data_IF_838193365740
#
_entry.id   IF_838193365740
#
_cell.length_a   1.000
_cell.length_b   1.000
_cell.length_c   1.000
_cell.angle_alpha   90.00
_cell.angle_beta   90.00
_cell.angle_gamma   90.00
#
_symmetry.space_group_name_H-M   'P 1'
#
loop_
_entity.id
_entity.type
_entity.pdbx_description
1 polymer ?
#
# COMPACT_ATOMS: atom_id res chain seq x y z
N UNK A 1 -20.56 -33.10 -39.42
CA UNK A 1 -20.45 -32.84 -37.92
C UNK A 1 -21.94 -33.12 -37.07
N UNK A 2 -21.63 -34.17 -36.29
CA UNK A 2 -22.77 -34.72 -35.48
C UNK A 2 -23.56 -33.51 -35.16
N UNK A 3 -24.76 -33.48 -34.87
CA UNK A 3 -26.03 -32.24 -34.33
C UNK A 3 -25.51 -32.26 -33.25
N UNK A 4 -26.00 -31.60 -31.80
CA UNK A 4 -25.88 -31.47 -30.65
C UNK A 4 -27.23 -32.03 -30.01
N UNK A 5 -27.27 -32.85 -29.00
CA UNK A 5 -28.20 -33.70 -28.34
C UNK A 5 -29.10 -32.52 -27.87
N UNK A 6 -30.73 -33.01 -27.80
CA UNK A 6 -31.99 -31.99 -27.14
C UNK A 6 -31.01 -31.61 -25.49
N UNK A 7 -30.71 -32.18 -24.83
CA UNK A 7 -30.58 -31.96 -23.44
C UNK A 7 -29.33 -30.85 -23.78
N UNK A 8 -28.34 -30.75 -24.55
CA UNK A 8 -27.43 -29.94 -24.90
C UNK A 8 -27.84 -28.83 -25.48
N UNK A 9 -28.85 -28.60 -26.04
CA UNK A 9 -29.35 -27.55 -26.75
C UNK A 9 -30.47 -26.47 -26.14
N UNK A 10 -31.69 -27.86 -25.03
CA UNK A 10 -32.24 -26.93 -24.16
C UNK A 10 -31.06 -26.45 -22.63
N UNK A 11 -30.14 -26.77 -22.45
CA UNK A 11 -28.93 -26.25 -21.48
C UNK A 11 -28.59 -25.09 -22.00
N UNK A 12 -28.73 -24.66 -22.93
CA UNK A 12 -27.98 -23.32 -23.40
C UNK A 12 -29.43 -22.46 -23.49
N UNK A 13 -30.69 -23.21 -23.95
CA UNK A 13 -31.84 -22.27 -24.18
C UNK A 13 -31.86 -21.72 -22.30
N UNK A 14 -31.79 -22.39 -21.52
CA UNK A 14 -31.98 -22.21 -20.14
C UNK A 14 -30.93 -21.47 -19.44
N UNK A 15 -29.64 -21.00 -20.10
CA UNK A 15 -28.51 -20.32 -20.13
C UNK A 15 -27.66 -20.86 -18.78
N UNK A 16 -27.87 -22.53 -19.07
CA UNK A 16 -26.82 -23.22 -18.00
C UNK A 16 -25.67 -23.94 -18.76
N UNK A 17 -25.65 -23.52 -19.52
CA UNK A 17 -24.26 -23.78 -20.62
C UNK A 17 -22.81 -22.86 -20.09
N UNK A 18 -21.74 -23.66 -20.01
CA UNK A 18 -20.71 -22.70 -19.78
C UNK A 18 -20.46 -21.72 -20.91
N UNK A 19 -19.39 -20.83 -21.10
CA UNK A 19 -18.59 -19.78 -22.12
C UNK A 19 -18.28 -20.33 -23.45
N UNK A 20 -17.27 -21.77 -23.25
CA UNK A 20 -17.31 -22.41 -24.22
C UNK A 20 -17.91 -22.95 -24.97
N UNK A 21 -18.89 -23.62 -24.37
CA UNK A 21 -20.14 -24.50 -24.58
C UNK A 21 -21.24 -23.65 -25.65
N UNK A 22 -21.53 -22.61 -25.10
CA UNK A 22 -22.49 -21.49 -25.39
C UNK A 22 -21.50 -21.06 -27.23
N UNK A 23 -20.75 -20.97 -26.52
CA UNK A 23 -19.76 -20.30 -27.96
C UNK A 23 -19.78 -21.57 -28.98
N UNK A 24 -19.87 -22.93 -28.43
CA UNK A 24 -19.68 -23.93 -29.63
C UNK A 24 -20.68 -24.14 -30.00
N UNK A 25 -22.01 -23.99 -29.55
CA UNK A 25 -23.40 -24.30 -30.09
C UNK A 25 -23.99 -22.97 -30.65
N UNK A 26 -23.23 -21.89 -30.65
CA UNK A 26 -23.48 -20.18 -31.65
C UNK A 26 -23.05 -20.56 -32.43
N UNK A 27 -21.72 -21.39 -32.35
CA UNK A 27 -21.12 -21.42 -34.24
C UNK A 27 -21.72 -22.29 -34.98
N UNK A 28 -22.18 -23.37 -34.10
CA UNK A 28 -22.96 -24.75 -35.09
C UNK A 28 -24.30 -24.64 -35.48
N UNK A 29 -25.33 -23.59 -34.55
CA UNK A 29 -26.27 -23.01 -34.53
C UNK A 29 -26.54 -22.22 -36.26
N UNK A 30 -25.54 -21.06 -36.36
CA UNK A 30 -25.24 -20.46 -37.42
C UNK A 30 -25.11 -21.31 -38.84
N UNK A 31 -24.51 -22.77 -38.51
CA UNK A 31 -24.29 -23.57 -39.51
C UNK A 31 -25.45 -24.82 -39.93
N UNK A 32 -26.26 -25.34 -39.10
CA UNK A 32 -26.98 -26.19 -39.19
C UNK A 32 -28.55 -25.79 -38.56
N UNK A 33 -29.35 -26.09 -40.21
CA UNK A 33 -30.80 -25.35 -39.64
C UNK A 33 -31.95 -26.48 -38.63
N UNK A 34 -31.29 -27.83 -38.03
CA UNK A 34 -32.16 -28.08 -37.97
C UNK A 34 -31.84 -27.90 -36.07
N UNK A 35 -30.29 -27.97 -35.72
CA UNK A 35 -29.81 -27.48 -34.26
C UNK A 35 -31.04 -25.99 -34.33
N UNK A 36 -30.63 -25.23 -35.32
CA UNK A 36 -31.08 -24.07 -34.99
C UNK A 36 -32.80 -24.05 -34.75
N UNK A 37 -33.70 -24.53 -35.69
CA UNK A 37 -35.11 -24.70 -35.35
C UNK A 37 -35.44 -25.40 -34.21
N UNK A 38 -34.64 -26.32 -33.48
CA UNK A 38 -34.93 -27.03 -32.39
C UNK A 38 -34.43 -25.89 -31.11
N UNK A 39 -33.47 -24.80 -31.51
CA UNK A 39 -32.75 -23.76 -30.05
C UNK A 39 -34.76 -22.82 -30.74
N UNK A 40 -35.00 -22.49 -31.53
CA UNK A 40 -36.09 -21.35 -31.65
C UNK A 40 -37.31 -22.26 -31.62
N UNK A 41 -37.81 -23.21 -31.40
CA UNK A 41 -39.05 -24.53 -30.88
C UNK A 41 -38.47 -24.20 -28.82
N UNK A 42 -38.07 -23.93 -28.79
CA UNK A 42 -37.42 -24.66 -27.14
C UNK A 42 -37.77 -23.22 -26.32
N UNK A 43 -36.90 -21.73 -27.17
CA UNK A 43 -37.05 -20.57 -26.47
C UNK A 43 -38.66 -20.33 -26.84
N UNK A 44 -39.73 -20.91 -27.88
CA UNK A 44 -40.98 -20.43 -28.22
C UNK A 44 -41.69 -21.12 -27.11
N UNK A 45 -41.37 -22.33 -26.99
CA UNK A 45 -41.93 -23.17 -25.43
C UNK A 45 -41.77 -22.45 -24.65
N UNK A 46 -40.81 -21.97 -23.71
CA UNK A 46 -40.32 -20.96 -22.88
C UNK A 46 -41.37 -19.86 -22.52
N UNK A 47 -41.19 -19.22 -23.53
CA UNK A 47 -42.05 -17.70 -23.71
C UNK A 47 -43.58 -18.18 -23.39
N UNK A 48 -44.23 -19.45 -24.11
CA UNK A 48 -45.32 -19.25 -24.16
C UNK A 48 -45.77 -19.71 -22.67
N UNK A 49 -45.02 -20.72 -22.31
CA UNK A 49 -45.18 -20.93 -20.31
C UNK A 49 -45.36 -20.07 -19.84
N UNK A 50 -44.32 -18.77 -19.95
CA UNK A 50 -44.02 -17.94 -19.17
C UNK A 50 -45.32 -16.45 -19.43
N UNK A 51 -46.11 -16.54 -20.29
CA UNK A 51 -47.04 -15.78 -20.76
C UNK A 51 -48.33 -16.90 -20.26
N UNK A 52 -48.35 -17.91 -20.49
CA UNK A 52 -49.20 -18.61 -19.58
C UNK A 52 -49.39 -18.63 -17.68
N UNK A 53 -48.43 -18.83 -17.76
CA UNK A 53 -47.53 -18.26 -15.58
C UNK A 53 -48.07 -16.63 -15.91
N UNK A 54 -47.66 -16.08 -16.12
CA UNK A 54 -48.57 -14.39 -15.99
C UNK A 54 -49.34 -14.25 -16.54
N UNK A 55 -50.49 -15.08 -17.61
CA UNK A 55 -51.75 -14.84 -17.32
C UNK A 55 -52.44 -15.56 -16.31
N UNK A 56 -52.40 -16.44 -15.58
CA UNK A 56 -52.66 -16.67 -14.30
C UNK A 56 -52.70 -15.63 -12.88
N UNK A 57 -51.31 -15.16 -12.95
CA UNK A 57 -50.76 -14.52 -11.99
C UNK A 57 -51.73 -13.43 -12.36
N UNK A 58 -53.07 -12.67 -11.91
CA UNK A 58 -54.14 -11.52 -12.22
C UNK A 58 -52.64 -10.27 -11.53
N UNK A 59 -53.01 -9.44 -11.83
CA UNK A 59 -52.31 -7.95 -11.51
C UNK A 59 -51.67 -8.02 -10.23
N UNK A 60 -50.58 -8.10 -10.55
CA UNK A 60 -49.52 -8.01 -9.67
C UNK A 60 -49.56 -6.74 -8.50
N UNK A 61 -49.92 -7.18 -7.44
CA UNK A 61 -50.71 -5.72 -6.61
C UNK A 61 -49.13 -5.47 -6.93
N UNK A 62 -49.27 -3.62 -6.94
CA UNK A 62 -48.05 -2.60 -6.47
C UNK A 62 -47.78 -2.70 -5.76
N UNK A 63 -46.49 -3.86 -5.31
CA UNK A 63 -45.45 -3.36 -3.97
C UNK A 63 -45.54 -2.23 -3.84
N UNK A 64 -45.55 -1.55 -2.62
CA UNK A 64 -45.75 -0.36 -2.03
C UNK A 64 -44.40 0.31 -2.26
N UNK A 65 -43.63 0.94 -3.33
CA UNK A 65 -42.16 1.75 -3.07
C UNK A 65 -41.68 1.13 -1.91
N UNK A 66 -40.49 0.33 -1.76
CA UNK A 66 -39.85 0.30 -0.32
C UNK A 66 -39.05 1.66 -0.83
N UNK A 67 -39.43 2.83 -0.40
CA UNK A 67 -38.32 3.66 -0.59
C UNK A 67 -37.54 3.61 0.28
N UNK A 68 -36.56 2.57 -0.06
CA UNK A 68 -34.68 2.34 -0.29
C UNK A 68 -34.23 3.52 0.33
N UNK A 69 -34.02 4.51 1.13
CA UNK A 69 -33.16 5.68 0.81
C UNK A 69 -32.24 4.92 0.58
N UNK A 70 -31.94 5.31 -0.50
CA UNK A 70 -30.58 5.10 -1.24
C UNK A 70 -29.60 6.26 -0.65
N UNK A 71 -29.22 5.92 0.74
CA UNK A 71 -28.52 6.46 1.51
C UNK A 71 -27.33 7.17 0.79
N UNK A 72 -27.12 7.97 0.49
CA UNK A 72 -25.73 7.54 -0.56
C UNK A 72 -24.68 7.46 0.12
N UNK A 73 -24.19 6.41 -0.60
CA UNK A 73 -22.88 6.10 0.63
C UNK A 73 -21.86 7.18 0.38
N UNK A 74 -21.42 8.09 1.30
CA UNK A 74 -20.69 8.85 1.51
C UNK A 74 -19.40 8.06 1.36
N UNK A 75 -18.97 8.44 0.47
CA UNK A 75 -17.26 7.74 -0.27
C UNK A 75 -16.58 7.35 1.01
N UNK A 76 -16.72 6.21 1.68
CA UNK A 76 -16.18 5.95 2.82
C UNK A 76 -14.50 5.57 1.84
N UNK A 77 -13.58 6.42 2.50
CA UNK A 77 -12.20 6.32 2.18
C UNK A 77 -11.74 5.17 2.95
N UNK A 78 -11.52 4.25 2.01
CA UNK A 78 -10.99 3.11 2.87
C UNK A 78 -10.09 2.97 4.16
N UNK A 79 -10.22 2.86 5.16
CA UNK A 79 -9.28 2.91 6.25
C UNK A 79 -7.70 2.87 6.01
N UNK A 80 -7.33 1.79 5.16
CA UNK A 80 -6.14 1.33 4.77
C UNK A 80 -5.32 2.92 3.91
N UNK A 81 -6.14 3.31 3.17
CA UNK A 81 -5.75 4.71 2.56
C UNK A 81 -5.13 5.92 3.59
N UNK A 82 -6.48 5.98 4.34
CA UNK A 82 -6.25 6.81 5.77
C UNK A 82 -4.97 6.13 6.76
N UNK A 83 -4.30 5.17 6.91
CA UNK A 83 -3.22 5.09 6.90
C UNK A 83 -2.44 5.40 6.09
N UNK A 84 -2.25 4.88 5.02
CA UNK A 84 -0.99 4.71 4.38
C UNK A 84 -0.66 6.60 4.02
N UNK A 85 -1.95 7.24 4.26
CA UNK A 85 -1.66 9.05 4.19
C UNK A 85 -1.16 9.89 5.49
N UNK A 86 -1.41 9.19 6.32
CA UNK A 86 -0.99 9.30 7.81
C UNK A 86 0.17 8.81 7.53
N UNK A 87 1.12 7.74 7.67
CA UNK A 87 2.33 6.99 7.73
C UNK A 87 3.03 8.41 6.44
N UNK A 88 2.73 8.26 5.19
CA UNK A 88 3.66 9.15 4.32
C UNK A 88 3.77 10.72 5.34
N UNK A 89 2.95 11.41 5.69
CA UNK A 89 3.28 12.48 6.02
C UNK A 89 3.78 12.76 7.52
N UNK A 90 3.64 11.35 8.34
CA UNK A 90 4.88 11.37 9.34
C UNK A 90 6.06 11.19 8.95
N UNK A 91 6.18 10.42 8.06
CA UNK A 91 7.56 10.44 7.48
C UNK A 91 8.22 11.47 6.77
N UNK A 92 7.03 12.49 5.84
CA UNK A 92 7.66 13.45 5.15
C UNK A 92 7.89 14.63 6.64
N UNK A 93 7.41 14.82 7.58
CA UNK A 93 7.64 15.60 9.16
C UNK A 93 8.83 15.38 9.52
N UNK A 94 9.49 13.81 9.48
CA UNK A 94 10.16 13.45 10.23
C UNK A 94 11.77 13.95 9.48
N UNK A 95 11.15 13.32 8.33
CA UNK A 95 12.62 14.16 7.03
C UNK A 95 12.60 15.48 7.45
N UNK A 96 11.50 16.46 7.36
CA UNK A 96 11.43 17.73 7.43
C UNK A 96 12.75 18.35 8.80
N UNK A 97 11.74 17.89 10.21
CA UNK A 97 12.90 17.90 10.98
C UNK A 97 13.99 17.44 11.14
N UNK A 98 14.76 16.41 10.79
CA UNK A 98 15.90 16.19 10.54
C UNK A 98 16.50 17.35 9.69
N UNK A 99 16.07 17.90 8.73
CA UNK A 99 16.57 18.56 7.97
C UNK A 99 16.69 19.71 8.57
N UNK A 100 15.59 20.19 9.35
CA UNK A 100 15.83 21.71 10.11
C UNK A 100 16.92 21.60 11.80
N UNK A 101 17.21 20.11 12.11
CA UNK A 101 18.54 19.83 12.77
C UNK A 101 19.47 19.90 11.56
N UNK A 102 19.65 20.88 10.83
CA UNK A 102 20.98 21.28 11.15
C UNK A 102 21.94 21.16 12.28
N UNK A 103 23.04 20.11 12.03
CA UNK A 103 24.06 20.27 13.30
C UNK A 103 24.20 21.82 13.60
N UNK A 104 23.60 21.99 14.51
CA UNK A 104 24.31 22.98 15.58
C UNK A 104 25.41 23.08 15.19
N UNK A 105 26.53 23.67 14.48
CA UNK A 105 28.01 23.66 14.51
C UNK A 105 28.04 24.19 15.77
N UNK A 106 28.88 23.24 16.91
CA UNK A 106 29.21 24.03 18.41
C UNK A 106 29.88 24.78 17.88
N UNK A 107 29.39 26.10 18.34
CA UNK A 107 30.41 27.43 18.23
C UNK A 107 31.77 26.71 18.34
N UNK A 108 33.05 26.93 17.03
CA UNK A 108 34.25 26.25 17.33
C UNK A 108 34.41 26.64 18.41
N UNK A 109 34.96 25.24 19.14
CA UNK A 109 35.55 25.04 20.24
C UNK A 109 36.99 25.29 19.99
N UNK A 110 37.04 27.01 20.31
CA UNK A 110 38.16 27.44 20.47
C UNK A 110 38.55 26.46 21.64
N UNK A 111 39.82 25.64 21.33
CA UNK A 111 40.90 25.32 22.44
C UNK A 111 41.78 26.42 22.53
N UNK A 112 41.66 26.77 23.43
CA UNK A 112 42.56 27.63 24.31
C UNK A 112 43.39 26.69 24.87
N UNK A 113 44.67 26.65 24.49
CA UNK A 113 45.52 26.19 24.74
C UNK A 113 46.52 26.79 25.87
N UNK A 114 46.37 26.90 27.11
CA UNK A 114 47.07 27.43 28.13
C UNK A 114 48.37 26.66 28.38
N UNK A 115 49.56 27.44 28.32
CA UNK A 115 50.94 26.90 28.40
C UNK A 115 50.83 27.71 29.70
N UNK A 116 51.54 27.01 30.99
CA UNK A 116 52.30 27.79 31.93
C UNK A 116 53.08 26.40 32.01
N UNK A 117 54.23 27.19 32.02
CA UNK A 117 55.96 26.65 32.15
C UNK A 117 56.36 27.41 33.25
N UNK A 118 56.04 26.17 34.17
CA UNK A 118 56.59 26.49 35.37
C UNK A 118 58.25 25.90 35.84
N UNK A 119 59.26 26.68 35.44
CA UNK A 119 60.75 26.49 35.57
C UNK A 119 61.44 26.46 37.14
N UNK A 120 61.47 25.68 37.57
CA UNK A 120 62.44 25.27 38.52
C UNK A 120 63.79 25.39 38.08
N UNK A 121 64.20 26.62 38.25
CA UNK A 121 65.69 26.87 37.24
C UNK A 121 66.66 26.03 38.44
N UNK A 122 67.67 25.26 38.40
CA UNK A 122 68.51 25.03 39.46
C UNK A 122 69.92 25.73 38.43
N UNK A 123 70.41 26.78 39.30
CA UNK A 123 71.42 27.65 38.89
C UNK A 123 72.47 27.03 38.56
N UNK A 124 72.58 25.33 39.08
CA UNK A 124 73.84 24.82 39.29
C UNK A 124 74.11 23.58 38.37
N UNK A 125 72.83 23.58 37.34
CA UNK A 125 72.83 22.91 36.04
C UNK A 125 72.88 23.25 34.91
N UNK A 126 73.90 22.78 33.68
CA UNK A 126 73.37 23.28 32.79
C UNK A 126 72.20 23.11 31.51
N UNK A 127 72.09 23.98 31.16
CA UNK A 127 70.58 24.32 30.38
C UNK A 127 70.10 22.86 29.59
N UNK A 128 70.85 22.12 29.27
CA UNK A 128 70.63 20.63 28.53
C UNK A 128 69.95 19.74 29.48
N UNK A 129 70.03 19.89 30.76
CA UNK A 129 70.36 19.00 32.32
C UNK A 129 68.65 19.88 32.59
N UNK A 130 68.75 20.42 32.32
CA UNK A 130 67.14 21.34 32.85
C UNK A 130 65.71 20.23 33.38
N UNK A 131 65.07 20.12 33.87
CA UNK A 131 64.24 19.33 33.73
C UNK A 131 62.73 20.14 33.23
N UNK A 132 61.89 19.92 32.50
CA UNK A 132 60.98 20.68 32.07
C UNK A 132 59.59 19.64 32.06
N UNK A 133 58.49 20.56 32.99
CA UNK A 133 57.73 19.59 33.18
C UNK A 133 56.05 20.28 32.28
N UNK A 134 55.65 19.55 31.02
CA UNK A 134 54.75 20.15 30.36
C UNK A 134 53.24 19.68 30.91
N UNK A 135 52.61 20.65 31.15
CA UNK A 135 51.14 20.35 31.90
C UNK A 135 50.33 20.58 30.36
N UNK A 136 49.77 19.42 30.32
CA UNK A 136 48.70 19.55 29.65
C UNK A 136 47.42 19.40 29.48
N UNK A 137 46.11 20.03 30.34
CA UNK A 137 44.94 20.56 31.14
C UNK A 137 43.70 20.77 29.68
N UNK A 138 42.78 19.52 29.68
CA UNK A 138 41.86 19.83 28.86
C UNK A 138 40.72 20.74 29.69
N UNK A 139 39.69 21.44 29.16
CA UNK A 139 38.34 22.03 29.03
C UNK A 139 38.17 21.55 30.72
N UNK A 140 38.26 20.57 30.77
CA UNK A 140 37.83 19.57 32.20
C UNK A 140 37.98 20.17 33.56
N UNK A 141 39.64 20.64 33.25
CA UNK A 141 40.77 20.66 34.00
C UNK A 141 41.50 19.37 34.91
N UNK A 142 41.40 18.60 33.77
CA UNK A 142 42.25 17.28 34.19
C UNK A 142 43.33 17.17 33.34
N UNK A 143 44.30 17.12 33.98
CA UNK A 143 45.71 17.03 33.70
C UNK A 143 45.85 15.66 33.22
N UNK A 144 46.68 15.45 32.02
CA UNK A 144 47.35 14.09 31.63
C UNK A 144 49.27 14.52 32.32
N UNK A 145 49.03 14.30 33.72
CA UNK A 145 50.15 13.99 34.34
C UNK A 145 51.06 12.47 33.79
N UNK A 146 52.05 12.70 33.01
CA UNK A 146 52.77 12.01 32.36
C UNK A 146 53.92 11.97 33.14
N UNK A 147 53.85 11.10 34.10
CA UNK A 147 55.04 10.87 35.16
C UNK A 147 55.97 9.87 34.39
N UNK A 148 57.04 10.40 33.42
CA UNK A 148 57.89 9.68 33.29
C UNK A 148 59.21 9.48 34.30
N UNK A 149 58.91 8.29 34.73
CA UNK A 149 60.52 7.59 35.16
C UNK A 149 61.62 8.09 34.45
#
# INVERSE_FOLDING_TARGET
MNCFNEDILQKYVDGECTAEESRKIEIHTGNCAECRNTVALFKRRSENIKKQINALVGDVPEMPGISTLIKEKKPVIPIRKKLVYGMAAASVMLIIVLLLEKPFSSPDKETIMYYNIDYEIDANKPLTEQEMVLYITDENGFGLNNDSN
#
